data_IF_637097462796
#
_entry.id   IF_637097462796
#
_cell.length_a   1.000
_cell.length_b   1.000
_cell.length_c   1.000
_cell.angle_alpha   90.00
_cell.angle_beta   90.00
_cell.angle_gamma   90.00
#
_symmetry.space_group_name_H-M   'P 1'
#
loop_
_entity.id
_entity.type
_entity.pdbx_description
1 polymer ?
#
# COMPACT_ATOMS: atom_id res chain seq x y z
N UNK A 1 39.69 45.78 32.93
CA UNK A 1 39.95 45.44 31.24
C UNK A 1 38.96 44.81 30.98
N UNK A 2 38.55 45.52 29.91
CA UNK A 2 37.63 45.06 28.31
C UNK A 2 36.24 44.02 29.54
N UNK A 3 34.89 45.28 29.13
CA UNK A 3 34.16 45.21 27.59
C UNK A 3 33.31 44.01 27.70
N UNK A 4 32.06 44.02 27.85
CA UNK A 4 30.83 44.80 26.75
C UNK A 4 29.71 44.08 27.79
N UNK A 5 28.73 45.07 27.95
CA UNK A 5 27.21 45.61 27.64
C UNK A 5 26.81 44.76 26.43
N UNK A 6 25.60 44.40 26.50
CA UNK A 6 24.18 44.52 25.51
C UNK A 6 23.61 43.74 25.80
N UNK A 7 22.24 43.69 26.74
CA UNK A 7 20.75 43.74 26.37
C UNK A 7 20.63 43.62 24.69
N UNK A 8 20.14 42.35 25.02
CA UNK A 8 19.11 42.46 23.65
C UNK A 8 18.27 41.05 23.35
N UNK A 9 17.15 41.03 23.71
CA UNK A 9 15.84 40.17 23.41
C UNK A 9 15.57 39.74 22.52
N UNK A 10 16.36 38.61 21.81
CA UNK A 10 16.05 38.11 20.31
C UNK A 10 14.94 37.37 20.89
N UNK A 11 13.74 37.51 20.09
CA UNK A 11 12.87 36.41 20.13
C UNK A 11 12.74 35.53 19.08
N UNK A 12 11.97 34.52 20.84
CA UNK A 12 12.32 33.01 19.81
C UNK A 12 10.75 32.99 19.08
N UNK A 13 11.09 33.73 17.55
CA UNK A 13 10.14 33.06 16.76
C UNK A 13 10.31 31.35 16.53
N UNK A 14 8.67 30.80 17.00
CA UNK A 14 8.12 29.54 17.14
C UNK A 14 8.05 29.57 15.36
N UNK A 15 8.47 28.71 14.79
CA UNK A 15 7.99 28.47 13.79
C UNK A 15 7.00 27.42 13.85
N UNK A 16 5.88 27.50 14.11
CA UNK A 16 4.96 26.99 14.00
C UNK A 16 4.45 26.46 12.84
N UNK A 17 5.17 25.92 11.60
CA UNK A 17 4.72 25.13 10.36
C UNK A 17 3.53 24.27 10.98
N UNK A 18 1.92 24.85 10.90
CA UNK A 18 0.93 23.98 10.93
C UNK A 18 0.60 24.22 9.38
N UNK A 19 1.11 23.28 8.77
CA UNK A 19 1.14 22.35 7.42
C UNK A 19 -1.09 22.28 7.46
N UNK A 20 -1.15 22.95 7.10
CA UNK A 20 -3.11 22.85 6.83
C UNK A 20 -3.21 22.06 5.54
N UNK A 21 -3.67 20.75 6.19
CA UNK A 21 -3.93 19.44 5.21
C UNK A 21 -5.38 20.18 4.54
N UNK A 22 -4.94 20.57 3.58
CA UNK A 22 -6.24 20.79 2.62
C UNK A 22 -6.70 19.61 2.32
N UNK A 23 -7.71 19.50 2.56
CA UNK A 23 -8.28 17.79 2.76
C UNK A 23 -9.64 18.01 1.16
N UNK A 24 -9.04 18.51 0.14
CA UNK A 24 -9.58 18.42 -1.03
C UNK A 24 -9.36 17.27 -2.31
N UNK A 25 -7.54 16.65 -1.62
CA UNK A 25 -6.80 16.10 -2.98
C UNK A 25 -8.21 14.50 -2.84
N UNK A 26 -7.69 14.77 -4.15
CA UNK A 26 -8.65 13.23 -4.77
C UNK A 26 -7.34 12.19 -4.49
N UNK A 27 -8.74 11.15 -4.07
CA UNK A 27 -7.52 10.01 -3.20
C UNK A 27 -6.73 9.41 -4.81
N UNK A 28 -5.59 8.77 -3.87
CA UNK A 28 -5.09 8.40 -4.62
C UNK A 28 -5.51 7.17 -5.72
N UNK A 29 -4.72 6.62 -7.20
CA UNK A 29 -5.41 5.99 -7.99
C UNK A 29 -5.15 4.57 -7.20
N UNK A 30 -4.24 3.90 -6.19
CA UNK A 30 -4.32 3.30 -5.39
C UNK A 30 -3.53 3.09 -4.43
N UNK A 31 -3.94 1.86 -3.14
CA UNK A 31 -3.21 1.87 -1.53
C UNK A 31 -2.93 0.58 -1.69
N UNK A 32 -1.18 0.27 -1.29
CA UNK A 32 -1.25 -1.09 -0.91
C UNK A 32 -1.59 -1.40 0.42
N UNK A 33 -2.73 -2.36 0.44
CA UNK A 33 -3.47 -2.30 2.16
C UNK A 33 -2.49 -3.05 3.08
N UNK A 34 -2.03 -4.24 2.16
CA UNK A 34 -1.09 -5.32 3.11
C UNK A 34 -0.35 -5.64 2.22
N UNK A 35 1.09 -5.97 2.32
CA UNK A 35 2.07 -6.98 1.95
C UNK A 35 3.28 -7.15 3.08
N UNK A 36 3.34 -8.40 2.76
CA UNK A 36 3.58 -9.07 3.86
C UNK A 36 4.61 -10.62 3.02
N UNK A 37 5.25 -11.11 3.87
CA UNK A 37 6.37 -12.30 3.21
C UNK A 37 5.00 -13.58 4.06
N UNK A 38 4.32 -13.30 4.72
CA UNK A 38 3.35 -14.42 5.46
C UNK A 38 1.92 -14.10 5.31
N UNK A 39 1.05 -15.02 5.18
CA UNK A 39 -0.54 -15.29 5.27
C UNK A 39 -1.01 -15.27 4.14
N UNK A 40 -0.27 -15.51 2.82
CA UNK A 40 -0.82 -16.44 1.56
C UNK A 40 -1.08 -17.55 1.47
N UNK A 41 -1.05 -18.42 0.45
CA UNK A 41 -1.58 -19.90 0.13
C UNK A 41 -0.29 -20.48 -0.08
N UNK A 42 -0.25 -21.44 -0.40
CA UNK A 42 0.96 -22.58 -1.03
C UNK A 42 0.94 -22.48 -2.16
N UNK A 43 -0.01 -22.16 -3.50
CA UNK A 43 0.28 -21.73 -4.82
C UNK A 43 -0.19 -20.25 -5.40
N UNK A 44 0.83 -20.01 -6.31
CA UNK A 44 0.74 -19.10 -7.10
C UNK A 44 -0.27 -18.36 -7.85
N UNK A 45 -1.20 -17.07 -7.65
CA UNK A 45 -2.32 -16.60 -7.87
C UNK A 45 -2.50 -15.11 -8.12
N UNK A 46 -3.33 -14.94 -8.86
CA UNK A 46 -3.71 -12.89 -8.71
C UNK A 46 -5.02 -13.28 -9.08
N UNK A 47 -6.23 -12.32 -8.26
CA UNK A 47 -7.56 -12.81 -7.97
C UNK A 47 -8.06 -11.07 -7.70
N UNK A 48 -8.91 -10.84 -8.37
CA UNK A 48 -9.83 -9.64 -7.85
C UNK A 48 -10.99 -10.24 -7.07
N UNK A 49 -10.92 -9.31 -6.24
CA UNK A 49 -12.15 -9.74 -5.23
C UNK A 49 -13.38 -8.90 -5.60
N UNK A 50 -14.16 -9.79 -6.11
CA UNK A 50 -15.37 -9.73 -6.62
C UNK A 50 -16.64 -9.72 -5.94
N UNK A 51 -16.36 -10.56 -4.98
CA UNK A 51 -17.44 -11.82 -3.94
C UNK A 51 -17.77 -10.72 -2.88
N UNK A 52 -19.08 -10.40 -2.70
CA UNK A 52 -19.38 -9.87 -1.57
C UNK A 52 -18.60 -10.63 0.06
N UNK A 53 -18.69 -12.46 -0.67
CA UNK A 53 -17.95 -13.26 1.02
C UNK A 53 -16.93 -12.60 1.05
N UNK A 54 -15.86 -12.64 0.10
CA UNK A 54 -14.50 -12.65 0.44
C UNK A 54 -14.49 -11.42 0.78
N UNK A 55 -14.89 -10.00 0.10
CA UNK A 55 -15.20 -8.79 1.03
C UNK A 55 -15.45 -8.57 2.34
N UNK A 56 -16.11 -9.61 2.21
CA UNK A 56 -16.27 -9.71 4.29
C UNK A 56 -14.83 -9.84 4.85
N UNK A 57 -14.25 -11.15 4.46
CA UNK A 57 -12.91 -11.49 4.85
C UNK A 57 -11.88 -10.11 4.65
N UNK A 58 -11.71 -9.17 3.86
CA UNK A 58 -10.64 -8.45 3.80
C UNK A 58 -11.16 -7.58 4.85
N UNK A 59 -12.57 -6.93 5.35
CA UNK A 59 -13.19 -5.77 5.97
C UNK A 59 -12.84 -6.49 7.62
N UNK A 60 -12.87 -8.21 7.89
CA UNK A 60 -12.62 -8.73 9.18
C UNK A 60 -11.14 -8.88 9.82
N UNK A 61 -9.79 -8.56 8.57
CA UNK A 61 -8.59 -9.19 8.66
C UNK A 61 -8.36 -7.91 9.69
N UNK A 62 -7.74 -8.54 10.58
CA UNK A 62 -7.46 -7.70 11.97
C UNK A 62 -6.47 -6.30 11.10
N UNK A 63 -5.52 -6.40 10.17
CA UNK A 63 -4.43 -5.44 9.58
C UNK A 63 -4.97 -4.87 8.64
N UNK A 64 -6.37 -4.97 7.95
CA UNK A 64 -7.09 -4.16 6.94
C UNK A 64 -8.54 -3.67 7.60
N UNK A 65 -9.39 -4.01 8.30
CA UNK A 65 -10.58 -3.41 9.08
C UNK A 65 -10.36 -1.89 9.26
N UNK A 66 -9.38 -1.29 9.60
CA UNK A 66 -9.10 -0.10 10.04
C UNK A 66 -8.68 0.64 8.15
N UNK A 67 -8.72 -0.03 7.44
CA UNK A 67 -7.92 0.54 6.45
C UNK A 67 -9.06 0.78 5.15
N UNK A 68 -10.13 -0.36 5.09
CA UNK A 68 -11.23 -0.25 4.02
C UNK A 68 -12.49 -0.23 4.85
N UNK A 69 -13.07 0.56 3.90
CA UNK A 69 -14.49 0.67 4.64
C UNK A 69 -15.52 -0.11 3.77
N UNK A 70 -16.94 -0.69 4.10
CA UNK A 70 -17.84 -1.47 3.51
C UNK A 70 -18.08 -0.82 2.34
N UNK A 71 -18.40 0.53 2.17
CA UNK A 71 -18.92 1.43 1.25
C UNK A 71 -17.83 1.17 -0.59
N UNK A 72 -16.23 0.70 -0.28
CA UNK A 72 -15.01 0.85 -1.08
C UNK A 72 -15.98 -0.34 -2.04
N UNK A 73 -16.24 -1.20 -1.51
CA UNK A 73 -16.36 -1.94 -2.91
C UNK A 73 -17.18 -1.92 -3.91
N UNK A 74 -17.89 -0.56 -4.15
CA UNK A 74 -19.02 0.30 -4.61
C UNK A 74 -18.27 1.33 -5.65
N UNK A 75 -17.15 1.55 -5.08
CA UNK A 75 -16.05 2.29 -6.02
C UNK A 75 -14.76 2.06 -6.44
N UNK A 76 -14.10 1.03 -5.41
CA UNK A 76 -13.23 -0.08 -5.62
C UNK A 76 -12.56 -1.03 -6.32
N UNK A 77 -11.97 -1.20 -6.92
CA UNK A 77 -11.35 -2.68 -7.10
C UNK A 77 -10.51 -3.16 -5.79
N UNK A 78 -10.33 -4.51 -5.49
CA UNK A 78 -9.58 -5.09 -4.61
C UNK A 78 -8.46 -6.32 -5.42
N UNK A 79 -7.95 -6.13 -5.69
CA UNK A 79 -6.58 -7.33 -6.46
C UNK A 79 -5.91 -7.95 -5.36
N UNK A 80 -5.78 -9.30 -5.03
CA UNK A 80 -5.21 -10.08 -3.99
C UNK A 80 -3.96 -10.86 -5.20
N UNK A 81 -2.79 -10.29 -4.45
CA UNK A 81 -2.19 -11.41 -5.17
C UNK A 81 -1.29 -11.90 -4.20
N UNK A 82 -1.06 -13.39 -4.46
CA UNK A 82 -0.12 -14.55 -3.94
C UNK A 82 1.10 -15.56 -4.63
N UNK A 83 2.44 -15.16 -4.14
CA UNK A 83 3.39 -15.92 -4.29
C UNK A 83 3.44 -17.51 -4.10
N UNK A 84 2.69 -17.85 -3.41
CA UNK A 84 2.96 -19.36 -3.25
C UNK A 84 4.02 -19.21 -2.47
N UNK A 85 4.13 -20.47 -1.61
CA UNK A 85 5.41 -21.17 -0.99
C UNK A 85 6.51 -20.51 -1.30
N UNK A 86 7.30 -19.87 -0.89
CA UNK A 86 9.18 -20.18 -0.77
C UNK A 86 9.67 -20.82 -0.12
N UNK A 87 11.05 -20.49 -0.25
CA UNK A 87 11.94 -21.33 0.22
C UNK A 87 12.90 -20.40 1.31
N UNK A 88 12.80 -18.82 1.04
CA UNK A 88 13.88 -18.15 2.08
C UNK A 88 12.68 -17.04 1.88
N UNK A 89 13.32 -15.86 3.10
CA UNK A 89 12.77 -14.71 3.24
C UNK A 89 13.16 -13.42 1.88
N UNK A 90 12.24 -12.58 1.98
CA UNK A 90 12.94 -11.69 0.48
C UNK A 90 12.02 -11.31 -0.22
N UNK A 91 11.30 -12.36 -0.83
CA UNK A 91 9.94 -12.35 -1.71
C UNK A 91 8.84 -10.84 -1.20
N UNK A 92 8.42 -10.63 -2.58
CA UNK A 92 7.51 -9.34 -2.44
C UNK A 92 7.18 -8.88 -3.69
N UNK A 93 5.85 -8.05 -3.80
CA UNK A 93 5.33 -7.66 -4.96
C UNK A 93 5.89 -6.04 -5.10
N UNK A 94 5.72 -5.75 -6.20
CA UNK A 94 5.92 -4.21 -6.63
C UNK A 94 4.76 -3.95 -7.48
N UNK A 95 4.12 -2.45 -7.54
CA UNK A 95 3.45 -1.73 -8.42
C UNK A 95 4.20 -1.04 -9.45
N UNK A 96 4.84 -1.70 -10.32
CA UNK A 96 5.95 -0.49 -11.18
C UNK A 96 5.35 0.71 -12.17
N UNK A 97 4.16 0.01 -12.39
CA UNK A 97 3.28 1.39 -13.06
C UNK A 97 2.19 1.23 -12.62
N UNK A 98 0.87 2.18 -12.81
CA UNK A 98 -0.37 1.78 -12.90
C UNK A 98 -0.66 2.89 -13.20
N UNK A 99 -1.81 3.40 -14.73
CA UNK A 99 -2.00 4.11 -15.77
C UNK A 99 -3.74 3.89 -15.65
N UNK A 100 -4.65 4.99 -15.42
CA UNK A 100 -5.85 5.29 -15.75
C UNK A 100 -5.98 5.50 -17.11
N UNK A 101 -6.69 4.73 -18.02
CA UNK A 101 -7.62 5.08 -19.19
C UNK A 101 -8.69 5.48 -19.29
N UNK A 102 -9.10 5.46 -20.67
CA UNK A 102 -10.87 5.58 -20.87
C UNK A 102 -11.85 4.82 -19.96
N UNK A 103 -11.14 3.55 -20.42
CA UNK A 103 -12.05 2.56 -20.00
C UNK A 103 -11.22 1.59 -18.65
N UNK A 104 -10.05 1.48 -19.28
CA UNK A 104 -8.94 0.04 -18.16
C UNK A 104 -8.15 1.00 -17.43
N UNK A 105 -7.98 0.45 -16.00
CA UNK A 105 -6.79 0.65 -15.01
C UNK A 105 -5.69 -0.43 -15.42
N UNK A 106 -4.66 -0.28 -16.24
CA UNK A 106 -3.54 -0.72 -16.63
C UNK A 106 -2.55 -1.01 -15.39
N UNK A 107 -2.31 -2.18 -14.94
CA UNK A 107 -1.25 -2.17 -13.62
C UNK A 107 -0.34 -3.15 -14.34
N UNK A 108 1.09 -2.82 -13.81
CA UNK A 108 2.40 -3.63 -13.67
C UNK A 108 2.81 -3.84 -13.18
N UNK A 109 3.02 -5.19 -12.86
CA UNK A 109 2.70 -5.95 -11.13
C UNK A 109 4.51 -6.83 -11.18
N UNK A 110 5.50 -6.25 -10.16
CA UNK A 110 6.70 -7.32 -10.57
C UNK A 110 6.62 -8.12 -8.78
N UNK A 111 7.17 -9.12 -9.05
CA UNK A 111 8.08 -10.24 -8.44
C UNK A 111 8.88 -10.23 -8.00
N UNK A 112 9.57 -9.28 -6.94
CA UNK A 112 10.99 -9.36 -6.57
C UNK A 112 11.73 -10.82 -5.64
N UNK A 113 12.47 -10.77 -5.71
CA UNK A 113 13.13 -12.10 -5.71
C UNK A 113 14.41 -11.79 -4.50
N UNK A 114 14.26 -12.09 -2.83
CA UNK A 114 15.34 -11.55 -2.39
C UNK A 114 16.99 -11.50 -3.27
N UNK A 115 17.78 -10.46 -2.73
CA UNK A 115 19.25 -10.17 -3.62
C UNK A 115 20.14 -10.89 -2.25
N UNK A 116 20.77 -11.11 -2.76
CA UNK A 116 22.00 -11.67 -2.07
C UNK A 116 21.83 -12.94 -1.07
N UNK A 117 22.61 -13.20 0.50
CA UNK A 117 21.93 -13.69 1.12
C UNK A 117 20.57 -13.56 1.94
N UNK A 118 19.90 -14.61 1.41
CA UNK A 118 18.43 -14.75 2.03
C UNK A 118 18.19 -15.53 3.25
N UNK A 119 17.46 -15.54 4.07
CA UNK A 119 16.98 -16.07 5.29
C UNK A 119 16.61 -17.52 4.92
N UNK A 120 17.01 -18.24 5.03
CA UNK A 120 16.24 -20.25 4.80
C UNK A 120 15.49 -20.03 5.91
N UNK A 121 14.18 -19.66 5.61
CA UNK A 121 12.42 -19.67 6.55
C UNK A 121 11.60 -19.59 5.34
N UNK A 122 10.46 -20.71 5.50
CA UNK A 122 9.65 -20.72 4.35
C UNK A 122 8.64 -19.51 4.58
N UNK A 123 8.48 -19.23 3.19
CA UNK A 123 7.65 -17.64 3.36
C UNK A 123 6.29 -17.88 2.38
N UNK A 124 5.16 -17.42 2.53
CA UNK A 124 3.96 -17.16 1.86
C UNK A 124 3.66 -16.00 1.47
N UNK A 125 4.38 -15.13 0.53
CA UNK A 125 4.21 -13.75 0.26
C UNK A 125 2.66 -13.51 -0.48
N UNK A 126 2.17 -12.46 -0.04
CA UNK A 126 0.70 -11.81 -0.07
C UNK A 126 0.86 -10.37 -0.12
N UNK A 127 0.38 -9.49 -1.18
CA UNK A 127 -0.20 -7.97 -1.78
C UNK A 127 -1.46 -8.24 -1.94
N UNK A 128 -1.79 -7.19 -0.75
CA UNK A 128 -3.56 -7.11 -1.10
C UNK A 128 -3.56 -5.27 -1.35
N UNK A 129 -3.78 -4.78 -2.89
CA UNK A 129 -4.15 -3.54 -3.56
C UNK A 129 -5.62 -2.85 -3.62
N UNK A 130 -5.56 -2.07 -3.17
CA UNK A 130 -7.09 -1.09 -3.53
C UNK A 130 -6.82 -0.28 -4.35
N UNK A 131 -7.73 -0.68 -5.86
CA UNK A 131 -7.34 0.91 -6.42
C UNK A 131 -8.91 1.46 -6.62
N UNK A 132 -8.89 2.25 -6.56
CA UNK A 132 -9.75 3.64 -6.31
C UNK A 132 -10.69 3.50 -7.96
N UNK A 133 -11.36 2.79 -8.67
CA UNK A 133 -11.80 2.91 -9.48
C UNK A 133 -12.37 1.78 -9.72
N UNK A 134 -13.73 1.46 -10.28
CA UNK A 134 -14.58 0.12 -11.33
C UNK A 134 -14.39 -0.14 -12.56
N UNK A 135 -13.23 0.78 -13.23
CA UNK A 135 -12.60 0.84 -14.48
C UNK A 135 -12.44 -1.15 -14.60
N UNK A 136 -12.08 -1.82 -15.89
CA UNK A 136 -11.69 -2.91 -15.75
C UNK A 136 -10.33 -2.74 -15.49
N UNK A 137 -9.84 -4.26 -15.04
CA UNK A 137 -8.35 -4.14 -15.14
C UNK A 137 -7.38 -4.93 -15.44
N UNK A 138 -6.63 -4.40 -15.97
CA UNK A 138 -5.67 -5.28 -16.96
C UNK A 138 -4.29 -5.42 -15.95
N UNK A 139 -3.74 -6.30 -15.75
CA UNK A 139 -2.72 -6.91 -14.93
C UNK A 139 -1.24 -7.20 -16.15
N UNK A 140 -0.28 -6.49 -16.19
CA UNK A 140 0.92 -6.45 -16.91
C UNK A 140 1.94 -7.25 -16.20
#
# INVERSE_FOLDING_TARGET
MKKIIATMTVCIILFSCSTQKNTDEKPPLYEILKQSEQGGANFRFFEMITEQKEFKMLLNDKDLKNKIKPSDIYTSNFLLLNMGEKNSGGYSFSIENIEETDNDIIITIKENVPKGLATTVMTYPICIVKINSKKNIIIQ
#
